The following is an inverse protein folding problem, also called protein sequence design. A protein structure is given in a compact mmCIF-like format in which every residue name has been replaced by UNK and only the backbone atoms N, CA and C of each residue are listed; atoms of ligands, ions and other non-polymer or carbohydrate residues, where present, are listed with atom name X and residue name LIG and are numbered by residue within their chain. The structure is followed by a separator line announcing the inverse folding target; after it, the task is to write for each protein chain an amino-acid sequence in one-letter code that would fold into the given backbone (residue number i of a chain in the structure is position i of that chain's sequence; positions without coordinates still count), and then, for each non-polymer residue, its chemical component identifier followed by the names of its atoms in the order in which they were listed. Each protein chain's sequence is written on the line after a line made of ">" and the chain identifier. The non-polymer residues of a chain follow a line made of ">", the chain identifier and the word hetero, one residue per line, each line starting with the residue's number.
data_IF_045194764532
#
_entry.id   IF_045194764532
#
_cell.length_a   1.000
_cell.length_b   1.000
_cell.length_c   1.000
_cell.angle_alpha   90.00
_cell.angle_beta   90.00
_cell.angle_gamma   90.00
#
_symmetry.space_group_name_H-M   'P 1'
#
loop_
_entity.id
_entity.type
_entity.pdbx_description
1 polymer ?
#
# COMPACT_ATOMS: atom_id res chain seq x y z
N UNK A 1 5.03 -19.65 -9.44
CA UNK A 1 5.37 -19.44 -7.75
C UNK A 1 6.47 -20.14 -7.49
N UNK A 2 7.57 -20.55 -7.21
CA UNK A 2 8.31 -21.35 -6.78
C UNK A 2 7.79 -21.62 -5.53
N UNK A 3 7.80 -23.17 -4.84
CA UNK A 3 8.14 -23.22 -3.85
C UNK A 3 8.46 -22.58 -2.42
N UNK A 4 9.73 -21.97 -2.48
CA UNK A 4 10.02 -21.20 -1.71
C UNK A 4 9.30 -19.91 -1.50
N UNK A 5 9.24 -19.24 -3.01
CA UNK A 5 8.62 -18.12 -2.46
C UNK A 5 6.99 -18.08 -1.94
N UNK A 6 6.10 -19.12 -2.16
CA UNK A 6 4.97 -20.21 -1.10
C UNK A 6 5.03 -19.56 0.34
N UNK A 7 6.34 -20.74 0.37
CA UNK A 7 7.06 -20.89 1.87
C UNK A 7 6.76 -19.46 2.43
N UNK A 8 7.74 -18.66 1.93
CA UNK A 8 8.11 -16.74 2.51
C UNK A 8 6.60 -16.24 2.76
N UNK A 9 5.22 -16.30 1.63
CA UNK A 9 3.90 -15.59 1.93
C UNK A 9 3.44 -16.15 2.95
N UNK A 10 3.41 -17.61 2.89
CA UNK A 10 2.68 -18.19 3.51
C UNK A 10 3.23 -18.04 5.54
N UNK A 11 4.75 -17.77 5.84
CA UNK A 11 5.01 -17.11 6.69
C UNK A 11 4.76 -15.86 7.49
N UNK A 12 4.59 -15.09 6.01
CA UNK A 12 4.30 -13.29 6.33
C UNK A 12 3.12 -13.30 6.79
N UNK A 13 2.05 -14.61 5.74
CA UNK A 13 0.49 -14.32 6.38
C UNK A 13 0.05 -14.58 8.20
N UNK A 14 1.27 -15.95 8.51
CA UNK A 14 0.78 -15.97 9.51
C UNK A 14 1.40 -14.83 10.84
N UNK A 15 2.52 -14.61 10.71
CA UNK A 15 2.93 -13.47 11.42
C UNK A 15 2.58 -12.03 11.53
N UNK A 16 2.01 -11.53 10.41
CA UNK A 16 0.56 -10.48 10.12
C UNK A 16 -0.20 -10.80 10.90
N UNK A 17 -1.52 -12.01 11.16
CA UNK A 17 -2.19 -12.50 12.02
C UNK A 17 -2.11 -12.33 13.02
N UNK A 18 -0.75 -12.90 13.87
CA UNK A 18 -0.56 -12.80 15.12
C UNK A 18 -0.50 -11.57 15.52
N UNK A 19 0.10 -10.59 14.68
CA UNK A 19 0.68 -9.53 15.22
C UNK A 19 -1.20 -8.41 15.26
N UNK A 20 -1.62 -8.50 14.26
CA UNK A 20 -2.88 -8.17 14.25
C UNK A 20 -3.75 -8.57 15.31
N UNK A 21 -3.78 -9.49 15.69
CA UNK A 21 -4.56 -10.54 17.03
C UNK A 21 -3.59 -9.71 17.88
N UNK A 22 -2.84 -9.47 18.07
CA UNK A 22 -2.46 -9.02 19.47
C UNK A 22 -2.61 -7.56 19.89
N UNK A 23 -2.07 -6.41 18.97
CA UNK A 23 -2.70 -5.14 19.30
C UNK A 23 -3.10 -5.01 18.60
N UNK A 24 -3.78 -2.93 18.42
CA UNK A 24 -3.57 -2.07 17.28
C UNK A 24 -1.83 -1.82 16.74
N UNK A 25 -2.31 -1.71 14.98
CA UNK A 25 -1.04 -1.30 14.40
C UNK A 25 -1.31 -0.96 12.81
N UNK A 26 -0.33 -0.40 12.34
CA UNK A 26 -0.02 0.23 11.01
C UNK A 26 0.63 -0.96 10.22
N UNK A 27 0.35 -1.48 9.25
CA UNK A 27 1.00 -2.10 8.26
C UNK A 27 1.32 -1.69 7.02
N UNK A 28 2.14 -1.73 6.20
CA UNK A 28 2.74 -1.37 5.19
C UNK A 28 2.98 -1.88 4.02
N UNK A 29 1.83 -2.00 3.08
CA UNK A 29 1.66 -3.18 1.60
C UNK A 29 1.97 -4.59 2.32
N UNK A 30 2.19 -5.35 1.84
CA UNK A 30 2.54 -7.04 2.06
C UNK A 30 1.26 -7.60 1.84
N UNK A 31 0.37 -6.88 1.31
CA UNK A 31 -1.18 -7.58 0.98
C UNK A 31 -2.11 -7.75 1.38
N UNK A 32 -1.26 -6.73 3.09
CA UNK A 32 -2.31 -7.22 4.30
C UNK A 32 -3.65 -6.80 4.59
N UNK A 33 -4.27 -6.21 3.50
CA UNK A 33 -5.52 -5.95 2.96
C UNK A 33 -6.45 -6.88 2.94
N UNK A 34 -5.56 -7.79 2.49
CA UNK A 34 -6.62 -9.20 1.53
C UNK A 34 -5.92 -10.19 2.66
N UNK A 35 -4.63 -10.23 3.75
CA UNK A 35 -4.83 -11.15 4.42
C UNK A 35 -5.25 -11.03 5.50
N UNK A 36 -5.39 -9.23 6.14
CA UNK A 36 -6.19 -9.48 7.39
C UNK A 36 -7.49 -9.45 7.19
N UNK A 37 -8.51 -9.52 6.14
CA UNK A 37 -10.27 -9.20 6.17
C UNK A 37 -10.78 -9.55 7.09
N UNK A 38 -10.58 -10.94 7.96
CA UNK A 38 -11.19 -11.16 8.83
C UNK A 38 -10.90 -10.05 10.60
N UNK A 39 -9.86 -9.31 10.36
CA UNK A 39 -9.63 -8.40 11.19
C UNK A 39 -10.31 -6.96 11.01
N UNK A 40 -11.17 -7.07 10.08
CA UNK A 40 -11.79 -5.46 9.27
C UNK A 40 -10.38 -4.31 9.62
N UNK A 41 -9.22 -4.52 8.48
CA UNK A 41 -8.40 -3.50 8.93
C UNK A 41 -9.55 -2.53 8.34
N UNK A 42 -8.62 -1.04 8.81
CA UNK A 42 -8.89 0.35 8.09
C UNK A 42 -7.97 0.40 6.77
N UNK A 43 -8.48 -0.25 5.39
CA UNK A 43 -7.51 -0.31 3.79
C UNK A 43 -7.46 1.78 3.43
N UNK A 44 -6.56 1.69 3.47
CA UNK A 44 -5.66 2.85 2.47
C UNK A 44 -4.87 2.56 1.00
N UNK A 45 -5.75 3.36 0.28
CA UNK A 45 -4.68 3.52 -0.87
C UNK A 45 -4.12 4.49 -1.44
N UNK A 46 -2.65 4.34 -1.69
CA UNK A 46 -2.47 6.25 -1.68
C UNK A 46 -1.61 5.71 -2.98
N UNK A 47 -1.69 6.91 -4.21
CA UNK A 47 -1.30 6.98 -5.20
C UNK A 47 -0.67 8.01 -6.01
N UNK A 48 -0.34 8.44 -6.89
CA UNK A 48 0.13 9.42 -7.86
C UNK A 48 0.47 9.28 -9.34
N UNK A 49 0.55 10.58 -9.98
CA UNK A 49 0.57 10.39 -11.12
C UNK A 49 1.87 9.72 -11.56
N UNK A 50 2.57 9.97 -12.41
CA UNK A 50 3.95 9.09 -12.74
C UNK A 50 5.20 10.09 -12.53
N UNK A 51 4.36 11.61 -12.87
CA UNK A 51 5.77 12.61 -12.60
C UNK A 51 5.95 13.04 -11.46
N UNK A 52 4.84 12.99 -10.44
CA UNK A 52 5.13 13.32 -8.72
C UNK A 52 5.84 12.18 -8.57
N UNK A 53 5.69 11.49 -9.14
CA UNK A 53 6.27 9.98 -8.20
C UNK A 53 8.06 10.03 -8.64
N UNK A 54 8.06 10.56 -10.11
CA UNK A 54 9.38 10.41 -10.72
C UNK A 54 9.98 11.72 -10.13
N UNK A 55 9.65 12.96 -9.43
CA UNK A 55 10.49 13.65 -9.08
C UNK A 55 10.55 13.60 -7.48
N UNK A 56 9.41 12.61 -6.74
CA UNK A 56 9.77 12.04 -5.04
C UNK A 56 10.91 11.09 -5.18
N UNK A 57 11.24 10.61 -6.35
CA UNK A 57 12.02 9.87 -6.72
C UNK A 57 13.63 10.58 -6.60
N UNK A 58 13.59 11.41 -7.59
CA UNK A 58 14.77 12.54 -7.76
C UNK A 58 15.13 13.06 -6.42
N UNK A 59 14.06 13.65 -5.70
CA UNK A 59 14.67 14.21 -4.62
C UNK A 59 15.18 13.47 -3.08
N UNK A 60 14.84 12.56 -3.30
CA UNK A 60 15.14 11.00 -2.39
C UNK A 60 16.93 10.66 -2.63
N UNK A 61 17.52 10.87 -4.42
CA UNK A 61 18.40 10.31 -4.53
C UNK A 61 19.32 10.61 -4.13
N UNK A 62 20.66 10.12 -4.05
CA UNK A 62 21.69 10.71 -3.75
C UNK A 62 22.29 11.91 -4.99
N UNK A 63 23.10 13.18 -4.39
CA UNK A 63 23.47 14.26 -5.45
C UNK A 63 24.27 13.40 -6.65
N UNK A 64 25.04 12.45 -6.33
CA UNK A 64 25.86 11.46 -7.31
C UNK A 64 25.11 10.75 -8.16
N UNK A 65 23.96 10.40 -7.89
CA UNK A 65 22.95 9.36 -8.72
C UNK A 65 22.41 10.33 -9.65
N UNK A 66 22.53 9.99 -10.97
CA UNK A 66 22.19 10.10 -12.56
C UNK A 66 20.52 8.96 -12.83
N UNK A 67 19.42 9.35 -12.35
CA UNK A 67 18.04 8.49 -12.67
C UNK A 67 17.71 9.07 -13.95
N UNK A 68 17.57 7.86 -15.13
CA UNK A 68 16.94 8.17 -16.16
C UNK A 68 15.26 8.30 -16.08
N UNK A 69 14.54 9.00 -15.79
CA UNK A 69 13.29 8.60 -16.06
C UNK A 69 12.51 7.56 -16.86
N UNK A 70 13.17 7.43 -18.07
CA UNK A 70 12.91 6.02 -18.41
C UNK A 70 12.51 4.75 -17.66
N UNK A 71 14.17 4.95 -17.55
CA UNK A 71 14.56 3.24 -16.01
C UNK A 71 13.46 4.01 -14.68
N UNK A 72 12.93 4.86 -14.36
CA UNK A 72 12.05 5.03 -12.79
C UNK A 72 11.05 4.51 -13.47
N UNK A 73 10.27 4.55 -14.34
CA UNK A 73 9.26 4.72 -15.15
C UNK A 73 8.66 3.17 -15.32
N UNK A 74 9.92 2.58 -16.11
CA UNK A 74 9.76 0.90 -15.81
C UNK A 74 9.74 0.41 -15.01
N UNK A 75 10.99 0.72 -13.76
CA UNK A 75 10.84 -0.10 -12.38
C UNK A 75 9.66 -0.10 -11.89
N UNK A 76 8.96 1.55 -11.93
CA UNK A 76 7.65 1.53 -11.04
C UNK A 76 6.03 0.65 -11.68
N UNK A 77 6.44 0.84 -12.92
CA UNK A 77 5.86 -0.12 -13.73
C UNK A 77 5.62 -1.86 -13.12
N UNK A 78 6.94 -2.10 -12.71
CA UNK A 78 7.80 -3.48 -12.64
C UNK A 78 6.82 -3.75 -11.53
N UNK A 79 7.33 -2.79 -10.21
CA UNK A 79 7.26 -2.77 -8.70
C UNK A 79 5.67 -2.99 -8.52
N UNK A 80 4.54 -1.78 -9.55
CA UNK A 80 3.03 -2.35 -9.11
C UNK A 80 2.33 -3.29 -9.92
N UNK A 81 2.71 -3.68 -11.02
CA UNK A 81 2.86 -5.42 -11.17
C UNK A 81 2.87 -6.16 -10.24
N UNK A 82 4.11 -6.60 -9.77
CA UNK A 82 4.36 -7.62 -8.61
C UNK A 82 3.51 -7.15 -7.77
N UNK A 83 3.10 -6.26 -7.30
CA UNK A 83 2.01 -6.23 -6.01
C UNK A 83 0.80 -6.62 -6.66
N UNK A 84 0.35 -5.94 -7.52
CA UNK A 84 -1.05 -6.98 -8.39
C UNK A 84 -0.80 -8.18 -8.16
N UNK A 85 0.33 -8.72 -8.97
CA UNK A 85 0.11 -10.24 -8.81
C UNK A 85 0.11 -10.97 -7.45
N UNK A 86 1.10 -10.53 -6.44
CA UNK A 86 0.57 -10.72 -5.16
C UNK A 86 -0.73 -10.55 -4.50
N UNK A 87 -1.37 -9.23 -4.46
CA UNK A 87 -2.65 -9.38 -4.09
C UNK A 87 -3.61 -10.59 -4.49
N UNK A 88 -3.27 -10.81 -5.96
CA UNK A 88 -4.27 -11.73 -7.00
C UNK A 88 -4.17 -13.33 -6.09
N UNK A 89 -3.17 -13.72 -5.09
CA UNK A 89 -2.73 -14.48 -4.82
C UNK A 89 -3.53 -14.98 -3.63
N UNK A 90 -4.47 -13.51 -2.64
CA UNK A 90 -4.92 -13.50 -1.39
C UNK A 90 -6.42 -12.82 -1.46
N UNK A 91 -6.52 -12.72 -2.97
CA UNK A 91 -8.03 -12.02 -2.90
C UNK A 91 -8.44 -12.07 -4.40
N UNK A 92 -9.61 -12.11 -4.70
CA UNK A 92 -10.22 -11.93 -5.88
C UNK A 92 -10.27 -10.05 -6.39
N UNK A 93 -10.29 -9.29 -5.14
CA UNK A 93 -10.35 -8.13 -5.34
C UNK A 93 -8.77 -7.43 -5.95
N UNK A 94 -8.98 -6.57 -7.35
CA UNK A 94 -7.99 -6.21 -8.13
C UNK A 94 -6.80 -5.06 -6.84
N UNK A 95 -5.63 -5.33 -6.77
CA UNK A 95 -5.39 -4.01 -6.40
C UNK A 95 -5.26 -3.06 -6.75
N UNK A 96 -5.46 -1.84 -6.32
CA UNK A 96 -5.71 -0.18 -6.84
C UNK A 96 -7.64 -0.03 -6.76
N UNK A 97 -7.92 -1.30 -6.37
CA UNK A 97 -9.61 -1.17 -7.01
C UNK A 97 -10.33 -0.75 -6.59
N UNK A 98 -10.96 0.49 -6.14
CA UNK A 98 -11.64 0.97 -5.11
C UNK A 98 -12.09 0.63 -4.18
N UNK A 99 -13.22 -0.51 -4.38
CA UNK A 99 -14.18 -0.94 -4.08
C UNK A 99 -13.43 -1.93 -3.17
N UNK A 100 -11.84 -2.05 -3.23
CA UNK A 100 -11.08 -2.88 -1.87
C UNK A 100 -10.37 -2.03 -0.98
N UNK A 101 -10.94 -0.92 -0.70
CA UNK A 101 -10.31 -0.01 0.00
C UNK A 101 -11.22 0.68 0.59
N UNK A 102 -11.14 1.85 1.75
CA UNK A 102 -11.75 2.43 2.46
C UNK A 102 -11.78 3.88 2.60
N UNK A 103 -10.47 4.28 1.84
CA UNK A 103 -9.70 5.45 1.44
C UNK A 103 -8.87 5.45 0.60
N UNK A 104 -9.34 6.05 -0.57
CA UNK A 104 -8.27 6.05 -2.10
C UNK A 104 -7.36 7.33 -1.67
N UNK A 105 -6.36 7.76 -1.34
CA UNK A 105 -5.56 9.12 -1.54
C UNK A 105 -4.61 9.68 -3.14
N UNK A 106 -5.12 10.32 -3.66
CA UNK A 106 -4.15 11.48 -4.77
C UNK A 106 -3.50 12.25 -4.46
N UNK A 107 -2.14 11.76 -3.90
CA UNK A 107 -1.14 11.92 -3.69
C UNK A 107 -0.24 13.41 -5.06
N UNK A 108 -1.21 13.56 -6.14
CA UNK A 108 -0.04 13.72 -6.84
C UNK A 108 -0.36 15.09 -6.65
N UNK A 109 1.05 16.27 -7.05
CA UNK A 109 0.97 17.59 -7.21
C UNK A 109 1.08 18.25 -5.28
N UNK A 110 1.22 17.08 -4.16
CA UNK A 110 1.11 17.35 -3.25
C UNK A 110 1.81 17.16 -2.39
N UNK A 111 1.88 17.89 -1.26
CA UNK A 111 2.96 17.20 -0.31
C UNK A 111 2.39 16.34 0.79
N UNK A 112 2.76 14.79 0.83
CA UNK A 112 2.09 14.15 1.28
C UNK A 112 2.17 14.55 2.92
N UNK A 113 2.62 15.02 3.24
CA UNK A 113 2.33 15.52 5.06
C UNK A 113 1.51 16.63 5.19
N UNK A 114 1.21 17.18 4.21
CA UNK A 114 -0.13 18.07 4.37
C UNK A 114 -1.31 17.94 4.70
N UNK A 115 -1.41 16.18 3.84
CA UNK A 115 -2.65 15.55 3.96
C UNK A 115 -2.93 14.72 5.01
N UNK A 116 -1.59 14.76 6.30
CA UNK A 116 -1.97 13.72 6.99
C UNK A 116 -3.18 14.31 8.25
N UNK A 117 -3.44 15.67 8.53
CA UNK A 117 -4.30 15.85 9.19
C UNK A 117 -6.18 15.56 8.66
N UNK A 118 -6.11 15.57 7.77
CA UNK A 118 -7.35 15.35 7.16
C UNK A 118 -7.59 13.71 6.73
N UNK A 119 -6.35 13.07 6.60
CA UNK A 119 -6.34 11.35 7.02
C UNK A 119 -6.99 11.13 7.89
N UNK A 120 -5.81 11.94 9.26
CA UNK A 120 -6.40 11.54 10.66
C UNK A 120 -7.77 11.51 10.89
N UNK A 121 -8.30 12.62 10.52
CA UNK A 121 -9.81 13.07 10.90
C UNK A 121 -10.78 12.49 10.24
N UNK A 122 -10.72 11.70 8.81
CA UNK A 122 -11.38 10.38 8.23
C UNK A 122 -11.21 9.43 9.09
N UNK A 123 -10.13 8.68 9.08
CA UNK A 123 -9.81 7.44 10.23
C UNK A 123 -10.39 7.56 11.41
N UNK A 124 -10.44 8.30 12.02
CA UNK A 124 -11.44 9.13 13.35
C UNK A 124 -12.61 8.77 13.26
N UNK A 125 -13.61 9.59 12.01
CA UNK A 125 -14.80 9.38 11.48
C UNK A 125 -14.97 8.08 11.26
N UNK A 126 -14.37 7.27 10.85
CA UNK A 126 -14.67 6.28 10.21
C UNK A 126 -14.71 4.88 11.75
N UNK A 127 -13.47 4.95 12.14
CA UNK A 127 -14.45 4.06 13.52
C UNK A 127 -15.17 4.62 14.17
N UNK A 128 -15.37 5.51 14.73
CA UNK A 128 -16.53 6.19 14.95
C UNK A 128 -17.99 5.81 14.74
N UNK A 129 -17.59 5.51 13.29
CA UNK A 129 -19.24 5.00 13.00
C UNK A 129 -19.21 3.63 12.41
N UNK A 130 -18.35 2.71 13.10
CA UNK A 130 -17.97 1.23 12.88
C UNK A 130 -19.37 0.95 13.55
N UNK A 131 -20.08 1.76 14.77
CA UNK A 131 -20.94 1.13 15.64
C UNK A 131 -22.31 1.40 14.93
N UNK A 132 -22.18 1.55 13.81
CA UNK A 132 -23.89 1.96 13.55
C UNK A 132 -24.25 0.74 12.70
#
# INVERSE_FOLDING_TARGET
>A
VTQGYAEILGSQDKLLKEIAGQESCIIVGRSANAILKEYEPFNIFVYADSQSKIKRCKERAAETEVISEKVLLLQMKEIDRARAKTQELFSSSKWGEKSGYHLCINTSKQEIKNLIPAIMTYITAWFEGRNL
#
